data_IF_395587988618
#
_entry.id   IF_395587988618
#
_cell.length_a   1.000
_cell.length_b   1.000
_cell.length_c   1.000
_cell.angle_alpha   90.00
_cell.angle_beta   90.00
_cell.angle_gamma   90.00
#
_symmetry.space_group_name_H-M   'P 1'
#
loop_
_entity.id
_entity.type
_entity.pdbx_description
1 polymer ?
#
# COMPACT_ATOMS: atom_id res chain seq x y z
N UNK A 1 19.47 13.99 -2.58
CA UNK A 1 19.09 13.59 -1.07
C UNK A 1 19.75 12.53 -0.85
N UNK A 2 20.09 11.74 0.64
CA UNK A 2 20.95 10.79 0.52
C UNK A 2 19.86 9.78 -0.12
N UNK A 3 20.10 8.18 -0.94
CA UNK A 3 19.58 6.98 -0.82
C UNK A 3 19.02 6.78 0.21
N UNK A 4 17.68 6.62 -0.02
CA UNK A 4 16.93 6.09 1.38
C UNK A 4 17.46 4.34 1.46
N UNK A 5 17.71 4.31 2.57
CA UNK A 5 18.32 2.35 3.11
C UNK A 5 16.90 1.60 2.46
N UNK A 6 17.20 0.73 1.25
CA UNK A 6 16.21 -0.04 0.50
C UNK A 6 15.30 -1.13 2.01
N UNK A 7 15.98 -0.86 2.97
CA UNK A 7 15.19 -1.73 4.20
C UNK A 7 13.72 -1.05 4.82
N UNK A 8 13.76 0.33 4.60
CA UNK A 8 12.73 1.03 4.74
C UNK A 8 11.88 1.25 3.92
N UNK A 9 12.36 0.60 3.05
CA UNK A 9 11.24 1.21 1.43
C UNK A 9 10.55 -0.54 1.30
N UNK A 10 11.16 -1.65 2.10
CA UNK A 10 10.93 -2.89 1.74
C UNK A 10 9.66 -2.67 3.03
N UNK A 11 10.31 -2.38 4.04
CA UNK A 11 9.20 -2.12 5.35
C UNK A 11 7.73 -1.17 4.82
N UNK A 12 8.10 0.40 4.61
CA UNK A 12 6.96 0.56 3.60
C UNK A 12 5.89 -0.66 2.18
N UNK A 13 6.72 -0.79 2.15
CA UNK A 13 5.92 -2.09 1.29
C UNK A 13 5.29 -2.88 1.97
N UNK A 14 5.52 -3.36 3.11
CA UNK A 14 4.70 -4.03 4.15
C UNK A 14 3.58 -3.74 5.08
N UNK A 15 3.71 -2.30 5.48
CA UNK A 15 3.03 -1.77 5.48
C UNK A 15 1.80 -1.37 4.71
N UNK A 16 1.76 -0.79 3.74
CA UNK A 16 1.22 -0.98 2.73
C UNK A 16 0.07 -1.90 2.02
N UNK A 17 1.02 -3.34 2.15
CA UNK A 17 0.05 -4.33 1.99
C UNK A 17 -0.76 -4.61 3.47
N UNK A 18 -0.51 -4.54 4.59
CA UNK A 18 -1.19 -4.93 5.66
C UNK A 18 -2.26 -4.04 5.75
N UNK A 19 -1.96 -2.41 5.01
CA UNK A 19 -3.03 -1.67 5.50
C UNK A 19 -4.23 -2.04 4.04
N UNK A 20 -3.84 -2.19 3.12
CA UNK A 20 -4.55 -3.01 1.76
C UNK A 20 -5.55 -4.08 2.34
N UNK A 21 -5.16 -4.87 3.39
CA UNK A 21 -5.89 -5.84 3.63
C UNK A 21 -6.60 -5.08 4.85
N UNK A 22 -6.29 -4.30 5.53
CA UNK A 22 -7.08 -3.98 6.53
C UNK A 22 -8.62 -3.40 5.89
N UNK A 23 -8.18 -2.14 5.24
CA UNK A 23 -9.12 -1.42 4.29
C UNK A 23 -10.15 -2.42 3.36
N UNK A 24 -9.54 -3.19 3.14
CA UNK A 24 -10.33 -4.55 2.01
C UNK A 24 -11.13 -5.50 3.06
N UNK A 25 -10.63 -5.26 4.55
CA UNK A 25 -11.63 -6.14 5.45
C UNK A 25 -12.31 -5.52 5.68
N UNK A 26 -12.06 -4.22 5.85
CA UNK A 26 -13.10 -2.96 6.70
C UNK A 26 -14.05 -2.86 5.35
N UNK A 27 -13.62 -2.96 4.35
CA UNK A 27 -14.83 -3.05 3.17
C UNK A 27 -15.67 -4.03 3.29
N UNK A 28 -15.88 -5.33 3.64
CA UNK A 28 -16.32 -6.41 3.57
C UNK A 28 -17.12 -6.49 4.23
N UNK A 29 -16.58 -5.67 6.16
CA UNK A 29 -17.42 -5.53 7.14
C UNK A 29 -18.59 -4.21 7.34
N UNK A 30 -18.67 -3.83 6.22
CA UNK A 30 -19.50 -1.88 5.75
C UNK A 30 -20.72 -3.31 5.37
N UNK A 31 -21.57 -2.70 6.90
CA UNK A 31 -22.70 -2.76 5.85
C UNK A 31 -23.60 -1.54 5.31
N UNK A 32 -23.18 -0.47 5.07
CA UNK A 32 -23.14 0.89 4.87
C UNK A 32 -22.47 0.98 2.99
N UNK A 33 -23.14 0.85 2.00
CA UNK A 33 -22.42 1.09 0.82
C UNK A 33 -21.59 2.10 0.82
N UNK A 34 -21.47 3.10 1.36
CA UNK A 34 -20.76 4.40 1.32
C UNK A 34 -19.49 3.82 2.08
N UNK A 35 -19.47 2.99 3.02
CA UNK A 35 -18.35 3.31 4.09
C UNK A 35 -17.69 1.85 3.14
N UNK A 36 -18.34 1.13 2.38
CA UNK A 36 -17.69 0.10 1.67
C UNK A 36 -17.08 0.66 0.65
N UNK A 37 -16.99 1.65 0.00
CA UNK A 37 -16.61 2.73 -1.09
C UNK A 37 -15.47 3.13 -0.73
N UNK A 38 -15.63 3.82 0.55
CA UNK A 38 -14.56 4.81 0.92
C UNK A 38 -13.46 3.72 1.10
N UNK A 39 -13.55 2.19 2.26
CA UNK A 39 -12.65 1.07 2.56
C UNK A 39 -11.91 0.68 1.20
N UNK A 40 -12.67 0.38 0.19
CA UNK A 40 -12.08 -0.26 -1.02
C UNK A 40 -11.29 0.76 -1.49
N UNK A 41 -11.51 1.85 -1.80
CA UNK A 41 -10.80 3.06 -2.34
C UNK A 41 -9.43 3.36 -2.00
N UNK A 42 -9.83 3.05 -0.22
CA UNK A 42 -8.20 2.93 0.61
C UNK A 42 -7.80 2.07 0.45
N UNK A 43 -8.36 0.42 0.19
CA UNK A 43 -7.35 -0.12 -0.36
C UNK A 43 -6.22 -0.24 -1.99
N UNK A 44 -7.15 -0.06 -2.55
CA UNK A 44 -7.06 0.73 -3.96
C UNK A 44 -5.95 1.05 -4.05
N UNK A 45 -5.62 2.47 -2.87
CA UNK A 45 -4.90 3.45 -2.69
C UNK A 45 -3.67 2.89 -2.12
N UNK A 46 -3.64 2.15 -1.24
CA UNK A 46 -2.74 1.36 -0.49
C UNK A 46 -2.04 0.10 -1.64
N UNK A 47 -2.30 -0.30 -2.57
CA UNK A 47 -2.17 -1.15 -3.86
C UNK A 47 -1.12 -0.28 -4.36
N UNK A 48 -1.98 1.10 -4.72
CA UNK A 48 -1.02 1.51 -5.53
C UNK A 48 0.57 1.86 -5.44
N UNK A 49 0.28 2.86 -3.85
CA UNK A 49 1.13 3.23 -3.11
C UNK A 49 2.49 2.11 -3.00
N UNK A 50 1.60 0.67 -2.49
CA UNK A 50 2.89 -0.51 -2.96
C UNK A 50 3.53 -0.52 -4.01
N UNK A 51 2.87 -0.68 -4.96
CA UNK A 51 3.37 -0.73 -6.27
C UNK A 51 4.19 0.38 -6.82
N UNK A 52 3.83 1.58 -6.29
CA UNK A 52 5.59 2.59 -6.35
C UNK A 52 6.50 2.41 -6.09
N UNK A 53 6.34 1.96 -4.28
CA UNK A 53 7.68 1.77 -3.71
C UNK A 53 8.07 0.41 -4.06
N UNK A 54 7.11 -0.15 -4.63
CA UNK A 54 8.06 -2.06 -5.32
C UNK A 54 8.98 -0.91 -6.42
N UNK A 55 8.65 -0.43 -7.71
CA UNK A 55 9.10 0.64 -8.65
C UNK A 55 10.44 0.83 -7.94
N UNK A 56 9.94 1.69 -7.19
CA UNK A 56 11.08 2.68 -6.71
C UNK A 56 12.49 1.41 -6.08
N UNK A 57 12.19 0.66 -5.24
CA UNK A 57 13.15 -0.43 -5.11
C UNK A 57 13.67 -1.10 -6.37
N UNK A 58 12.82 -2.03 -7.16
CA UNK A 58 13.15 -1.90 -8.91
C UNK A 58 14.41 -1.26 -9.57
N UNK A 59 14.00 0.24 -9.44
CA UNK A 59 15.05 1.03 -9.94
C UNK A 59 16.23 1.28 -9.27
N UNK A 60 16.27 1.02 -7.75
CA UNK A 60 17.79 1.46 -6.66
C UNK A 60 18.49 -0.20 -7.31
N UNK A 61 17.66 -1.42 -7.51
CA UNK A 61 18.53 -2.81 -7.79
C UNK A 61 19.30 -2.67 -8.84
N UNK A 62 19.02 -1.64 -9.44
CA UNK A 62 19.95 -1.62 -10.88
C UNK A 62 21.05 -0.79 -11.29
N UNK A 63 21.18 -0.07 -10.32
CA UNK A 63 22.89 0.98 -9.88
C UNK A 63 23.79 -0.18 -9.27
#
# INVERSE_FOLDING_TARGET
MPPLPPQLIRRALLLDVVLALAFLSLSLFAEEQVWRLIWGCGALLAVVDALIANRFLDEEDLD
#
